data_IF_375585131721
#
_entry.id   IF_375585131721
#
_cell.length_a   1.000
_cell.length_b   1.000
_cell.length_c   1.000
_cell.angle_alpha   90.00
_cell.angle_beta   90.00
_cell.angle_gamma   90.00
#
_symmetry.space_group_name_H-M   'P 1'
#
loop_
_entity.id
_entity.type
_entity.pdbx_description
1 polymer ?
#
# COMPACT_ATOMS: atom_id res chain seq x y z
N UNK A 1 -2.75 -12.76 -24.12
CA UNK A 1 -3.81 -12.59 -24.04
C UNK A 1 -3.65 -11.15 -24.57
N UNK A 2 -4.53 -10.86 -24.65
CA UNK A 2 -5.27 -9.31 -24.87
C UNK A 2 -6.52 -8.49 -24.06
N UNK A 3 -6.66 -7.70 -23.32
CA UNK A 3 -7.47 -6.91 -22.53
C UNK A 3 -8.66 -6.37 -23.58
N UNK A 4 -8.39 -5.57 -24.98
CA UNK A 4 -9.40 -4.95 -25.61
C UNK A 4 -10.08 -6.15 -26.36
N UNK A 5 -8.60 -7.43 -27.00
CA UNK A 5 -9.32 -8.07 -28.09
C UNK A 5 -9.20 -9.29 -27.54
N UNK A 6 -10.18 -10.33 -28.21
CA UNK A 6 -10.87 -11.60 -27.70
C UNK A 6 -9.68 -12.47 -28.67
N UNK A 7 -9.52 -13.97 -28.30
CA UNK A 7 -8.67 -14.77 -28.62
C UNK A 7 -8.98 -15.15 -30.29
N UNK A 8 -10.24 -14.85 -30.76
CA UNK A 8 -10.75 -14.70 -32.30
C UNK A 8 -10.87 -13.34 -32.84
N UNK A 9 -9.99 -12.16 -32.25
CA UNK A 9 -10.01 -11.02 -33.04
C UNK A 9 -10.95 -10.24 -32.83
N UNK A 10 -12.05 -10.28 -31.93
CA UNK A 10 -12.90 -9.51 -31.61
C UNK A 10 -13.02 -8.71 -30.49
N UNK A 11 -13.89 -7.58 -30.22
CA UNK A 11 -13.49 -6.36 -29.36
C UNK A 11 -14.50 -6.65 -28.24
N UNK A 12 -14.11 -7.13 -26.79
CA UNK A 12 -14.65 -7.48 -26.03
C UNK A 12 -15.81 -6.38 -25.24
N UNK A 13 -17.03 -6.48 -24.93
CA UNK A 13 -18.02 -5.74 -25.10
C UNK A 13 -17.74 -4.71 -24.33
N UNK A 14 -17.05 -5.11 -23.02
CA UNK A 14 -17.13 -3.39 -22.26
C UNK A 14 -15.99 -2.79 -22.77
N UNK A 15 -15.18 -2.84 -24.10
CA UNK A 15 -14.30 -1.71 -24.78
C UNK A 15 -14.81 -0.73 -25.85
N UNK A 16 -16.12 -1.86 -25.99
CA UNK A 16 -16.98 -1.36 -27.20
C UNK A 16 -17.59 0.25 -27.19
N UNK A 17 -17.76 1.05 -26.09
CA UNK A 17 -18.08 1.89 -25.77
C UNK A 17 -16.49 2.74 -25.27
N UNK A 18 -15.97 2.37 -24.89
CA UNK A 18 -14.90 3.25 -24.70
C UNK A 18 -13.87 3.25 -25.90
N UNK A 19 -13.70 2.37 -27.10
CA UNK A 19 -12.88 2.59 -28.15
C UNK A 19 -13.98 3.20 -29.19
N UNK A 20 -14.99 3.47 -28.79
CA UNK A 20 -16.23 4.32 -30.08
C UNK A 20 -15.77 5.51 -29.65
N UNK A 21 -15.61 6.22 -28.67
CA UNK A 21 -15.23 7.40 -28.10
C UNK A 21 -13.81 7.75 -27.93
N UNK A 22 -12.76 6.84 -27.51
CA UNK A 22 -11.39 7.21 -28.40
C UNK A 22 -11.23 7.22 -29.62
N UNK A 23 -11.98 6.80 -30.43
CA UNK A 23 -11.48 6.21 -31.93
C UNK A 23 -12.11 7.48 -32.68
N UNK A 24 -13.60 8.06 -32.07
CA UNK A 24 -13.71 8.76 -32.57
C UNK A 24 -12.88 10.70 -32.77
N UNK A 25 -12.00 10.25 -31.53
CA UNK A 25 -11.16 11.35 -31.97
C UNK A 25 -10.01 11.32 -32.92
N UNK A 26 -9.42 10.09 -33.67
CA UNK A 26 -8.66 9.99 -34.53
C UNK A 26 -7.05 10.24 -33.98
N UNK A 27 -6.54 9.90 -34.74
CA UNK A 27 -4.53 9.64 -33.93
C UNK A 27 -4.24 10.95 -33.91
N UNK A 28 -4.14 12.26 -34.87
CA UNK A 28 -3.36 12.92 -33.96
C UNK A 28 -3.81 14.12 -33.31
N UNK A 29 -5.54 13.77 -33.11
CA UNK A 29 -5.84 14.36 -31.21
C UNK A 29 -5.66 13.42 -30.14
N UNK A 30 -5.38 12.37 -30.50
CA UNK A 30 -5.03 11.26 -29.45
C UNK A 30 -3.83 11.02 -28.91
N UNK A 31 -2.32 11.61 -30.30
CA UNK A 31 -1.10 11.82 -30.14
C UNK A 31 -1.00 13.09 -29.27
N UNK A 32 -1.81 14.17 -29.35
CA UNK A 32 -1.73 15.46 -28.82
C UNK A 32 -1.77 15.30 -27.54
N UNK A 33 -3.20 14.08 -27.14
CA UNK A 33 -3.29 14.58 -25.71
C UNK A 33 -3.04 13.62 -24.76
N UNK A 34 -2.01 12.34 -25.78
CA UNK A 34 -0.94 12.14 -24.82
C UNK A 34 0.20 12.75 -23.92
N UNK A 35 0.89 14.18 -25.37
CA UNK A 35 1.83 14.54 -25.28
C UNK A 35 0.98 15.77 -23.70
N UNK A 36 -0.02 16.15 -24.15
CA UNK A 36 -0.24 17.03 -22.91
C UNK A 36 -0.42 16.14 -21.57
N UNK A 37 -1.16 14.83 -21.93
CA UNK A 37 -0.89 14.33 -20.00
C UNK A 37 0.14 13.99 -19.76
N UNK A 38 1.33 13.53 -20.63
CA UNK A 38 2.75 13.53 -20.48
C UNK A 38 3.49 14.86 -20.04
N UNK A 39 3.29 15.67 -20.67
CA UNK A 39 3.73 17.13 -20.16
C UNK A 39 3.09 17.45 -18.59
N UNK A 40 1.60 17.47 -18.54
CA UNK A 40 0.95 17.24 -17.33
C UNK A 40 1.78 16.36 -15.98
N UNK A 41 1.27 15.09 -16.22
CA UNK A 41 2.63 13.90 -15.06
C UNK A 41 3.95 13.99 -15.18
N UNK A 42 4.45 15.18 -16.11
CA UNK A 42 5.90 15.69 -16.12
C UNK A 42 5.82 16.95 -14.96
N UNK A 43 4.79 17.76 -14.99
CA UNK A 43 5.07 19.15 -14.49
C UNK A 43 4.66 18.95 -13.04
N UNK A 44 3.78 17.82 -12.77
CA UNK A 44 2.99 17.43 -11.53
C UNK A 44 4.16 16.60 -11.00
N UNK A 45 5.26 15.70 -11.51
CA UNK A 45 6.04 15.11 -11.03
C UNK A 45 7.30 15.40 -10.93
N UNK A 46 7.87 16.71 -11.91
CA UNK A 46 8.78 17.40 -11.41
C UNK A 46 9.08 18.00 -10.86
N UNK A 47 7.94 18.63 -10.11
CA UNK A 47 7.88 18.98 -8.46
C UNK A 47 7.96 18.12 -7.48
N UNK A 48 8.55 16.80 -7.99
CA UNK A 48 9.15 15.87 -6.56
C UNK A 48 10.69 15.77 -7.06
N UNK A 49 11.33 16.53 -8.33
CA UNK A 49 13.01 16.22 -8.47
C UNK A 49 13.53 17.66 -8.53
N UNK A 50 13.99 17.91 -7.28
CA UNK A 50 15.12 19.15 -7.10
C UNK A 50 15.58 19.09 -8.41
N UNK A 51 16.17 20.72 -8.66
CA UNK A 51 16.49 21.20 -10.19
C UNK A 51 18.06 20.25 -9.65
N UNK A 52 18.75 19.64 -10.85
CA UNK A 52 19.90 19.35 -10.46
C UNK A 52 20.44 17.60 -10.08
N UNK A 53 19.46 16.83 -9.62
CA UNK A 53 19.14 15.46 -9.37
C UNK A 53 18.59 14.53 -10.66
N UNK A 54 20.03 13.91 -11.26
CA UNK A 54 19.29 13.14 -12.31
C UNK A 54 18.66 11.84 -11.83
N UNK A 55 17.25 12.09 -11.30
CA UNK A 55 16.47 11.01 -10.97
C UNK A 55 16.97 9.93 -12.45
N UNK A 56 17.71 8.63 -12.17
CA UNK A 56 17.76 7.40 -12.96
C UNK A 56 16.61 7.12 -12.74
N UNK A 57 15.28 7.29 -13.18
CA UNK A 57 14.01 6.48 -12.98
C UNK A 57 12.92 6.88 -14.66
N UNK A 58 12.27 6.41 -15.06
CA UNK A 58 11.35 6.60 -15.92
C UNK A 58 10.69 7.31 -15.38
N UNK A 59 10.11 8.66 -15.51
CA UNK A 59 9.33 9.57 -15.09
C UNK A 59 7.76 9.36 -15.18
N UNK A 60 6.94 9.28 -14.07
CA UNK A 60 5.76 8.86 -14.30
C UNK A 60 4.90 9.27 -15.42
N UNK A 61 4.88 8.57 -16.19
CA UNK A 61 3.82 8.18 -17.08
C UNK A 61 2.12 7.94 -17.07
N UNK A 62 1.28 8.66 -17.50
CA UNK A 62 -0.25 8.71 -17.52
C UNK A 62 -0.53 7.92 -19.08
N UNK A 63 -0.93 7.29 -19.34
CA UNK A 63 -1.57 6.41 -20.58
C UNK A 63 -2.94 7.35 -21.29
N UNK A 64 -3.22 7.81 -22.26
CA UNK A 64 -4.74 8.06 -22.34
C UNK A 64 -5.51 7.25 -22.98
N UNK A 65 -5.25 5.98 -22.76
CA UNK A 65 -6.32 4.76 -22.82
C UNK A 65 -6.17 3.76 -21.86
N UNK A 66 -6.90 3.90 -20.34
CA UNK A 66 -7.38 3.53 -19.74
C UNK A 66 -7.94 2.10 -19.95
N UNK A 67 -7.42 1.11 -18.84
CA UNK A 67 -8.28 0.01 -18.57
C UNK A 67 -9.51 -0.55 -18.23
N UNK A 68 -10.36 -0.65 -18.74
CA UNK A 68 -11.78 -0.90 -18.44
C UNK A 68 -11.97 -2.33 -17.66
N UNK A 69 -12.21 -2.14 -16.38
CA UNK A 69 -12.62 -3.34 -15.17
C UNK A 69 -14.23 -3.48 -15.35
N UNK A 70 -15.16 -4.62 -16.22
CA UNK A 70 -16.08 -4.68 -15.72
C UNK A 70 -16.32 -4.96 -14.11
N UNK A 71 -17.93 -4.26 -13.65
CA UNK A 71 -18.07 -3.91 -12.48
C UNK A 71 -18.36 -5.35 -11.67
N UNK A 72 -18.65 -6.64 -12.37
CA UNK A 72 -19.33 -7.93 -11.74
C UNK A 72 -17.85 -8.36 -11.26
N UNK A 73 -16.51 -8.46 -12.38
CA UNK A 73 -15.53 -8.70 -12.12
C UNK A 73 -14.44 -7.92 -11.34
N UNK A 74 -14.55 -6.65 -10.77
CA UNK A 74 -14.11 -6.00 -9.55
C UNK A 74 -14.48 -6.26 -8.94
N UNK A 75 -16.53 -6.62 -8.28
CA UNK A 75 -16.50 -6.70 -7.54
C UNK A 75 -16.13 -8.35 -6.43
N UNK A 76 -15.43 -9.59 -7.34
CA UNK A 76 -15.01 -10.07 -6.99
C UNK A 76 -13.72 -10.47 -6.68
N UNK A 77 -12.83 -9.31 -7.03
CA UNK A 77 -11.54 -8.66 -6.61
C UNK A 77 -11.35 -7.83 -5.89
N UNK A 78 -12.79 -7.34 -5.31
CA UNK A 78 -13.02 -6.25 -4.00
C UNK A 78 -13.14 -7.39 -2.96
N UNK A 79 -14.06 -8.72 -3.20
CA UNK A 79 -14.39 -9.38 -2.20
C UNK A 79 -13.10 -10.36 -1.98
N UNK A 80 -12.02 -10.69 -2.52
CA UNK A 80 -10.92 -11.13 -2.36
C UNK A 80 -10.29 -10.42 -1.68
N UNK A 81 -9.90 -9.71 -2.53
CA UNK A 81 -8.80 -8.62 -1.75
C UNK A 81 -9.42 -8.32 -0.60
N UNK A 82 -10.44 -7.85 -0.15
CA UNK A 82 -10.92 -7.98 1.30
C UNK A 82 -10.25 -8.98 2.07
N UNK A 83 -10.98 -10.37 2.09
CA UNK A 83 -10.44 -11.66 2.56
C UNK A 83 -9.02 -11.58 2.87
N UNK A 84 -8.50 -11.20 1.82
CA UNK A 84 -7.31 -11.31 1.67
C UNK A 84 -5.92 -10.52 2.80
N UNK A 85 -7.09 -9.26 3.04
CA UNK A 85 -6.37 -8.01 3.78
C UNK A 85 -6.52 -8.95 5.32
N UNK A 86 -7.96 -9.50 5.75
CA UNK A 86 -8.88 -9.81 6.69
C UNK A 86 -7.31 -11.19 7.05
N UNK A 87 -7.27 -12.24 6.38
CA UNK A 87 -6.25 -13.21 6.62
C UNK A 87 -4.58 -12.95 7.02
N UNK A 88 -4.46 -11.75 6.38
CA UNK A 88 -2.88 -10.98 6.80
C UNK A 88 -2.96 -10.61 8.14
N UNK A 89 -3.54 -9.73 8.28
CA UNK A 89 -4.02 -9.02 9.59
C UNK A 89 -3.96 -10.20 10.30
N UNK A 90 -4.96 -11.22 10.49
CA UNK A 90 -4.95 -12.94 11.09
C UNK A 90 -3.76 -12.73 11.36
N UNK A 91 -2.56 -13.34 10.07
CA UNK A 91 -1.87 -14.11 10.20
C UNK A 91 -0.09 -13.23 10.83
N UNK A 92 -0.40 -11.71 10.85
CA UNK A 92 0.11 -11.09 11.49
C UNK A 92 0.10 -11.14 13.18
N UNK A 93 -1.00 -11.25 13.19
CA UNK A 93 -1.82 -10.94 14.99
C UNK A 93 -1.83 -12.50 15.53
N UNK A 94 -1.26 -13.40 15.03
CA UNK A 94 -0.47 -14.50 15.42
C UNK A 94 0.52 -14.31 15.86
N UNK A 95 1.42 -14.13 14.48
CA UNK A 95 3.39 -14.28 14.66
C UNK A 95 3.38 -13.00 15.52
N UNK A 96 2.65 -12.08 16.13
CA UNK A 96 3.12 -10.76 17.20
C UNK A 96 2.39 -11.62 18.23
N UNK A 97 1.76 -12.56 18.11
CA UNK A 97 1.04 -12.97 19.47
C UNK A 97 1.42 -14.31 19.68
N UNK A 98 0.52 -14.76 20.16
CA UNK A 98 0.34 -16.53 20.10
C UNK A 98 1.55 -17.30 19.79
N UNK A 99 1.56 -17.03 18.41
CA UNK A 99 2.32 -17.81 17.08
C UNK A 99 1.63 -19.66 16.96
N UNK A 100 0.41 -19.41 16.84
CA UNK A 100 -0.33 -21.12 16.91
C UNK A 100 0.01 -21.37 15.24
N UNK A 101 0.16 -20.51 14.43
CA UNK A 101 0.30 -20.90 13.21
C UNK A 101 1.79 -22.01 12.81
N UNK A 102 2.58 -20.96 13.84
CA UNK A 102 4.01 -22.02 13.94
C UNK A 102 3.96 -23.16 15.05
N UNK A 103 3.77 -23.09 16.17
CA UNK A 103 3.54 -24.24 17.18
C UNK A 103 2.87 -25.36 16.39
N UNK A 104 1.50 -25.39 15.78
CA UNK A 104 0.72 -26.48 15.08
C UNK A 104 1.47 -26.70 13.77
N UNK A 105 2.61 -25.96 13.59
CA UNK A 105 3.51 -26.01 12.14
C UNK A 105 3.15 -25.97 11.13
N UNK A 106 1.91 -25.09 10.48
CA UNK A 106 1.23 -24.42 9.72
C UNK A 106 2.12 -24.09 9.28
N UNK A 107 3.08 -23.27 9.42
CA UNK A 107 4.17 -22.08 9.03
C UNK A 107 5.77 -22.55 9.61
N UNK A 108 6.12 -23.25 8.40
CA UNK A 108 7.82 -23.44 9.05
C UNK A 108 8.66 -22.12 9.77
N UNK A 109 9.34 -22.48 11.29
CA UNK A 109 9.43 -20.84 12.18
C UNK A 109 11.18 -20.66 11.12
N UNK A 110 11.32 -21.26 10.34
CA UNK A 110 12.48 -20.66 9.53
C UNK A 110 11.87 -19.40 8.30
N UNK A 111 10.92 -19.60 8.05
CA UNK A 111 9.82 -18.70 7.49
C UNK A 111 10.15 -17.31 7.56
N UNK A 112 9.81 -17.40 9.13
CA UNK A 112 9.34 -16.61 10.42
C UNK A 112 10.32 -15.80 10.80
N UNK A 113 10.92 -16.17 11.65
CA UNK A 113 11.99 -15.80 12.61
C UNK A 113 13.43 -15.50 11.61
N UNK A 114 13.54 -16.31 10.45
CA UNK A 114 14.68 -15.99 9.34
C UNK A 114 14.56 -14.52 8.75
N UNK A 115 12.83 -14.37 8.50
CA UNK A 115 12.47 -13.09 8.20
C UNK A 115 13.50 -11.56 8.40
N UNK A 116 13.76 -10.85 8.03
CA UNK A 116 14.17 -9.67 8.39
C UNK A 116 13.29 -8.80 8.38
N UNK A 117 11.60 -8.81 7.85
CA UNK A 117 10.76 -7.86 8.13
C UNK A 117 10.02 -8.35 9.40
N UNK A 118 10.59 -9.61 10.02
CA UNK A 118 9.52 -9.85 11.22
C UNK A 118 10.51 -9.19 12.75
N UNK A 119 9.92 -8.26 12.48
CA UNK A 119 10.72 -7.44 13.89
C UNK A 119 10.09 -7.67 15.55
N UNK A 120 11.43 -8.63 15.97
CA UNK A 120 11.59 -9.31 17.31
C UNK A 120 10.71 -8.18 18.20
N UNK A 121 11.15 -6.62 18.34
CA UNK A 121 10.75 -5.71 19.18
C UNK A 121 9.33 -5.63 19.31
N UNK A 122 8.66 -5.49 18.03
CA UNK A 122 7.39 -5.23 18.15
C UNK A 122 6.47 -6.57 19.04
N UNK A 123 7.03 -7.87 18.94
CA UNK A 123 6.28 -8.79 19.67
C UNK A 123 5.97 -8.45 21.13
N UNK A 124 4.62 -8.78 21.22
CA UNK A 124 4.06 -9.06 22.58
C UNK A 124 3.97 -10.64 23.34
N UNK A 125 4.99 -10.98 23.53
CA UNK A 125 5.11 -12.19 24.36
C UNK A 125 4.07 -12.59 25.34
N UNK A 126 3.38 -11.73 26.38
CA UNK A 126 2.84 -12.38 27.34
C UNK A 126 1.16 -11.34 26.94
N UNK A 127 0.86 -10.54 25.83
CA UNK A 127 -0.17 -9.58 25.81
C UNK A 127 -0.23 -9.76 24.11
N UNK A 128 -1.92 -9.55 24.15
CA UNK A 128 -2.17 -9.73 22.49
C UNK A 128 -1.74 -8.32 21.96
N UNK A 129 -1.31 -8.73 20.41
CA UNK A 129 -0.59 -7.76 19.91
C UNK A 129 -1.54 -6.31 19.79
N UNK A 130 -1.23 -5.70 19.16
CA UNK A 130 -1.79 -4.25 19.44
C UNK A 130 -2.24 -4.20 17.74
N UNK A 131 -3.60 -4.20 18.04
CA UNK A 131 -4.27 -3.92 16.10
C UNK A 131 -4.91 -2.89 16.20
N UNK A 132 -5.50 -2.28 14.87
CA UNK A 132 -4.62 -3.31 13.92
C UNK A 132 -3.60 -3.58 13.25
N UNK A 133 -2.70 -4.34 12.96
CA UNK A 133 -1.46 -4.56 12.16
C UNK A 133 -1.80 -4.29 10.74
N UNK A 134 -2.37 -4.42 9.84
CA UNK A 134 -2.69 -4.37 8.91
C UNK A 134 -4.01 -3.05 8.72
N UNK A 135 -3.81 -1.94 8.62
CA UNK A 135 -4.48 -0.80 7.99
C UNK A 135 -4.97 -1.09 6.58
N UNK A 136 -3.40 -0.40 5.77
CA UNK A 136 -3.49 -0.53 4.25
C UNK A 136 -2.61 -1.14 3.70
N UNK A 137 -3.75 -2.27 2.54
CA UNK A 137 -3.02 -3.25 2.19
C UNK A 137 -3.14 -2.73 0.40
N UNK A 138 -2.02 -3.78 -0.51
CA UNK A 138 -2.26 -3.45 -1.52
C UNK A 138 -1.84 -4.60 -2.52
N UNK A 139 -1.74 -5.38 -3.46
CA UNK A 139 -2.02 -6.58 -4.30
C UNK A 139 -1.72 -5.86 -5.32
N UNK A 140 -0.30 -6.96 -6.52
CA UNK A 140 0.35 -6.95 -7.35
C UNK A 140 -0.73 -8.13 -7.50
N UNK A 141 -1.37 -7.91 -8.77
CA UNK A 141 -2.13 -8.73 -9.30
C UNK A 141 -1.83 -8.70 -11.29
N UNK A 142 -1.91 -10.01 -11.83
CA UNK A 142 -2.04 -10.58 -13.01
C UNK A 142 -3.22 -10.93 -13.49
N UNK A 143 -3.69 -10.57 -14.64
CA UNK A 143 -4.61 -11.68 -15.89
C UNK A 143 -3.51 -12.91 -16.20
N UNK A 144 -3.83 -14.33 -16.05
CA UNK A 144 -3.68 -15.05 -16.59
C UNK A 144 -3.86 -15.66 -17.71
N UNK A 145 -3.63 -16.34 -18.72
CA UNK A 145 -4.32 -16.60 -20.03
C UNK A 145 -5.15 -17.52 -20.17
N UNK A 146 -5.63 -17.85 -19.16
CA UNK A 146 -7.28 -18.47 -18.53
C UNK A 146 -7.90 -17.69 -18.19
N UNK A 147 -7.85 -16.17 -17.56
CA UNK A 147 -8.48 -15.12 -17.80
C UNK A 147 -8.70 -14.99 -16.62
N UNK A 148 -8.08 -15.89 -15.94
CA UNK A 148 -8.15 -15.62 -13.93
C UNK A 148 -7.15 -14.51 -13.51
N UNK A 149 -7.86 -13.76 -12.59
CA UNK A 149 -6.66 -12.69 -11.84
C UNK A 149 -5.50 -13.82 -10.66
N UNK A 150 -4.59 -13.53 -9.85
CA UNK A 150 -3.82 -14.31 -9.42
C UNK A 150 -2.80 -12.90 -8.57
N UNK A 151 -3.06 -13.59 -6.96
CA UNK A 151 -1.42 -12.19 -6.70
C UNK A 151 -0.29 -12.80 -6.89
N UNK A 152 0.38 -11.94 -7.30
CA UNK A 152 1.91 -11.79 -7.11
C UNK A 152 2.85 -11.69 -6.10
N UNK A 153 2.16 -10.69 -5.47
CA UNK A 153 2.67 -9.92 -4.15
C UNK A 153 1.75 -9.45 -3.66
N UNK A 154 1.91 -9.42 -2.20
CA UNK A 154 1.76 -8.46 -1.07
C UNK A 154 2.16 -7.53 -0.50
N UNK A 155 1.54 -6.04 -0.53
CA UNK A 155 2.35 -5.11 -0.14
C UNK A 155 1.71 -4.33 1.02
N UNK A 156 2.32 -4.36 2.27
CA UNK A 156 1.95 -4.33 3.27
C UNK A 156 2.71 -3.31 4.56
N UNK A 157 4.30 -2.67 4.21
CA UNK A 157 4.83 -2.09 4.97
C UNK A 157 4.93 -0.64 4.32
N UNK A 158 5.48 -0.20 2.90
CA UNK A 158 5.41 0.90 2.21
C UNK A 158 3.99 0.47 1.15
N UNK A 159 2.97 0.84 1.46
CA UNK A 159 2.39 0.63 0.02
C UNK A 159 1.95 2.14 -0.60
N UNK A 160 2.52 1.91 -1.84
CA UNK A 160 2.47 2.47 -2.87
C UNK A 160 1.11 2.78 -4.10
N UNK A 161 1.27 3.84 -4.36
CA UNK A 161 0.34 4.01 -6.16
C UNK A 161 -1.07 4.77 -5.73
N UNK A 162 -1.15 4.70 -4.73
CA UNK A 162 -2.61 5.56 -4.39
C UNK A 162 -2.54 7.16 -4.72
N UNK A 163 -1.61 7.84 -4.56
CA UNK A 163 -1.35 8.88 -4.79
C UNK A 163 -1.19 8.79 -6.25
N UNK A 164 -0.51 7.81 -6.80
CA UNK A 164 -0.45 7.65 -8.51
C UNK A 164 -1.98 8.28 -9.09
N UNK A 165 -2.64 7.04 -8.28
CA UNK A 165 -3.99 6.44 -9.09
C UNK A 165 -4.96 7.74 -8.87
N UNK A 166 -5.16 8.62 -8.20
CA UNK A 166 -5.79 9.84 -7.48
C UNK A 166 -5.45 10.94 -8.44
N UNK A 167 -4.34 11.05 -8.83
CA UNK A 167 -3.84 12.23 -9.70
C UNK A 167 -3.80 11.31 -11.41
N UNK A 168 -3.95 10.24 -11.84
CA UNK A 168 -3.80 9.66 -13.09
C UNK A 168 -5.44 10.39 -13.20
N UNK A 169 -6.21 9.66 -12.26
CA UNK A 169 -7.96 9.75 -12.71
C UNK A 169 -8.15 11.13 -12.66
N UNK A 170 -7.12 12.33 -12.21
CA UNK A 170 -7.62 13.86 -12.71
C UNK A 170 -6.99 14.18 -13.74
N UNK A 171 -5.80 14.12 -13.83
CA UNK A 171 -5.27 14.20 -15.26
C UNK A 171 -6.05 14.03 -16.33
N UNK A 172 -6.39 11.86 -16.57
CA UNK A 172 -7.71 11.61 -17.32
C UNK A 172 -8.97 12.50 -17.44
N UNK A 173 -9.30 12.71 -16.10
CA UNK A 173 -10.71 13.40 -16.39
C UNK A 173 -11.04 14.84 -17.25
N UNK A 174 -9.71 15.48 -16.65
CA UNK A 174 -9.25 16.61 -17.77
C UNK A 174 -8.87 16.73 -19.49
N UNK A 175 -7.95 15.58 -19.44
CA UNK A 175 -6.98 15.39 -21.25
C UNK A 175 -8.09 14.14 -21.81
N UNK A 176 -9.08 13.74 -21.40
CA UNK A 176 -9.81 12.90 -21.73
C UNK A 176 -11.60 12.60 -21.51
N UNK A 177 -12.34 13.38 -21.75
CA UNK A 177 -13.40 14.24 -20.74
C UNK A 177 -14.38 12.99 -21.79
N UNK A 178 -14.11 12.25 -23.06
CA UNK A 178 -15.39 11.40 -24.15
C UNK A 178 -14.48 9.70 -23.10
N UNK A 179 -13.15 9.30 -22.97
CA UNK A 179 -13.35 7.76 -22.55
C UNK A 179 -13.99 8.27 -21.10
N UNK A 180 -14.12 9.31 -20.40
CA UNK A 180 -14.93 9.19 -18.89
C UNK A 180 -16.06 9.25 -19.03
N UNK A 181 -16.46 9.71 -19.95
CA UNK A 181 -18.02 9.69 -19.93
C UNK A 181 -18.69 8.53 -20.57
N UNK A 182 -17.67 7.99 -21.59
CA UNK A 182 -18.16 6.87 -22.06
C UNK A 182 -17.87 5.49 -20.90
N UNK A 183 -16.79 5.28 -20.06
CA UNK A 183 -16.32 4.51 -19.56
C UNK A 183 -17.09 4.21 -18.15
N UNK A 184 -17.49 5.85 -17.74
CA UNK A 184 -18.53 5.93 -16.30
C UNK A 184 -17.45 5.46 -14.99
N UNK A 185 -16.16 5.66 -14.75
CA UNK A 185 -15.56 5.07 -13.91
C UNK A 185 -16.18 5.29 -12.67
N UNK A 186 -16.00 4.51 -11.48
CA UNK A 186 -16.20 4.50 -9.80
C UNK A 186 -15.44 5.62 -9.22
N UNK A 187 -15.54 6.84 -8.65
CA UNK A 187 -14.98 7.47 -8.09
C UNK A 187 -14.07 6.95 -6.86
N UNK A 188 -12.56 7.90 -7.00
CA UNK A 188 -11.78 7.71 -5.88
C UNK A 188 -12.36 7.98 -4.58
N UNK A 189 -13.30 9.06 -4.05
CA UNK A 189 -13.38 10.22 -2.79
C UNK A 189 -13.65 9.01 -1.66
N UNK A 190 -14.98 8.21 -2.26
CA UNK A 190 -15.54 7.15 -1.34
C UNK A 190 -14.31 6.43 -0.33
N UNK A 191 -13.35 6.19 -0.84
CA UNK A 191 -12.17 5.19 -0.17
C UNK A 191 -11.62 5.86 0.44
N UNK A 192 -11.04 7.10 -0.02
CA UNK A 192 -10.13 8.44 0.73
C UNK A 192 -11.24 8.62 2.06
N UNK A 193 -12.09 9.31 1.61
CA UNK A 193 -12.91 9.23 2.74
C UNK A 193 -13.39 8.35 3.82
N UNK A 194 -13.56 7.06 3.59
CA UNK A 194 -13.23 6.04 4.38
C UNK A 194 -11.84 5.68 4.70
N UNK A 195 -10.98 5.69 4.34
CA UNK A 195 -9.19 5.84 5.24
C UNK A 195 -9.13 7.28 5.74
N UNK A 196 -9.68 8.42 5.29
CA UNK A 196 -9.26 9.14 6.54
C UNK A 196 -10.22 9.00 7.94
N UNK A 197 -11.67 8.86 7.57
CA UNK A 197 -12.83 7.98 9.00
C UNK A 197 -11.34 7.17 9.46
N UNK A 198 -11.11 6.21 8.72
CA UNK A 198 -10.73 4.72 9.85
C UNK A 198 -8.87 5.59 10.25
N UNK A 199 -8.38 6.50 9.94
CA UNK A 199 -7.18 6.92 10.51
C UNK A 199 -7.72 8.02 11.85
N UNK A 200 -8.94 8.45 11.87
CA UNK A 200 -9.74 8.98 13.21
C UNK A 200 -10.06 8.67 13.94
N UNK A 201 -10.07 7.02 13.97
CA UNK A 201 -10.25 6.20 14.84
C UNK A 201 -9.02 5.30 15.55
N UNK A 202 -8.10 5.82 15.09
CA UNK A 202 -6.86 4.68 15.39
C UNK A 202 -6.07 5.71 16.58
N UNK A 203 -6.22 6.97 16.57
CA UNK A 203 -5.36 7.67 17.82
C UNK A 203 -6.13 7.27 18.91
N UNK A 204 -5.13 7.93 20.31
CA UNK A 204 -5.50 7.64 21.54
C UNK A 204 -6.96 8.09 21.84
N UNK A 205 -7.67 7.66 22.60
CA UNK A 205 -9.29 8.92 22.75
C UNK A 205 -8.51 9.94 23.46
N UNK A 206 -8.48 10.73 22.72
CA UNK A 206 -8.18 12.28 23.68
C UNK A 206 -9.48 12.85 23.53
N UNK A 207 -9.80 14.27 23.64
CA UNK A 207 -10.46 15.37 23.66
C UNK A 207 -10.88 16.03 22.09
N UNK A 208 -11.16 15.42 21.12
CA UNK A 208 -11.17 16.16 20.02
C UNK A 208 -10.65 15.02 18.78
N UNK A 209 -10.68 15.47 17.38
CA UNK A 209 -10.35 14.42 16.10
C UNK A 209 -8.88 14.42 16.97
N UNK A 210 -8.33 13.01 16.38
CA UNK A 210 -6.88 12.82 16.65
C UNK A 210 -5.56 13.66 15.31
N UNK A 211 -4.46 14.12 15.81
CA UNK A 211 -3.81 14.66 15.13
C UNK A 211 -3.20 13.64 14.28
N UNK A 212 -2.96 13.17 12.78
CA UNK A 212 -2.73 12.28 11.72
C UNK A 212 -1.28 13.81 11.24
N UNK A 213 0.01 12.67 10.87
CA UNK A 213 0.85 12.78 10.45
C UNK A 213 1.33 11.62 9.24
N UNK A 214 2.11 12.05 8.33
CA UNK A 214 2.47 11.48 7.34
C UNK A 214 3.84 11.14 7.26
N UNK A 215 5.15 10.58 8.11
CA UNK A 215 6.61 10.32 8.05
C UNK A 215 7.28 10.60 6.59
N UNK A 216 7.92 10.86 5.90
CA UNK A 216 8.46 11.31 5.14
C UNK A 216 10.04 10.77 4.81
N UNK A 217 10.76 10.37 4.29
CA UNK A 217 12.53 9.87 4.21
C UNK A 217 12.72 11.86 3.76
N UNK A 218 11.70 12.40 3.04
CA UNK A 218 12.40 13.51 2.34
C UNK A 218 12.03 13.49 1.00
N UNK A 219 12.66 14.86 0.37
CA UNK A 219 12.68 14.99 -0.94
C UNK A 219 13.38 14.01 -2.19
N UNK A 220 14.34 13.12 -1.39
CA UNK A 220 15.69 12.32 -1.82
C UNK A 220 14.30 11.06 -2.40
N UNK A 221 13.39 10.04 -2.03
CA UNK A 221 12.51 9.54 -1.99
C UNK A 221 11.82 9.55 -3.87
N UNK A 222 12.28 8.27 -4.14
CA UNK A 222 11.76 8.39 -5.53
C UNK A 222 10.00 8.56 -5.59
N UNK A 223 9.00 8.15 -4.27
CA UNK A 223 8.12 8.69 -4.54
C UNK A 223 7.62 9.60 -3.12
N UNK A 224 8.33 10.83 -3.15
CA UNK A 224 7.97 11.89 -2.59
C UNK A 224 6.83 12.69 -3.32
N UNK A 225 6.79 13.01 -4.59
CA UNK A 225 5.27 12.98 -5.01
C UNK A 225 4.19 12.66 -4.66
N UNK A 226 3.81 11.45 -3.91
CA UNK A 226 2.92 10.22 -3.59
C UNK A 226 2.83 10.65 -2.15
N UNK A 227 3.42 11.22 -1.56
CA UNK A 227 3.85 11.81 -0.19
C UNK A 227 3.04 12.76 0.10
N UNK A 228 3.58 14.21 -0.85
CA UNK A 228 2.68 15.10 -0.96
C UNK A 228 1.08 15.14 -1.33
N UNK A 229 1.00 14.36 -2.66
CA UNK A 229 -0.32 14.37 -2.67
C UNK A 229 -1.49 13.84 -1.47
N UNK A 230 -0.58 12.59 -1.39
CA UNK A 230 -1.29 12.33 -0.38
C UNK A 230 -1.43 12.90 1.23
N UNK A 231 -0.44 13.46 1.65
CA UNK A 231 -0.58 14.03 2.90
C UNK A 231 -1.81 15.45 2.85
N UNK A 232 -2.00 15.79 1.64
CA UNK A 232 -3.39 16.70 0.95
C UNK A 232 -4.78 15.69 1.30
N UNK A 233 -4.81 14.67 0.39
CA UNK A 233 -6.12 14.17 0.54
C UNK A 233 -6.46 13.21 1.59
N UNK A 234 -5.66 12.72 2.65
CA UNK A 234 -5.85 12.97 4.06
C UNK A 234 -6.04 13.55 5.26
N UNK A 235 -5.50 15.25 4.89
CA UNK A 235 -5.39 16.07 5.47
C UNK A 235 -4.43 15.53 6.71
N UNK A 236 -3.11 15.08 6.75
CA UNK A 236 -2.28 14.64 7.45
C UNK A 236 -1.00 15.63 7.20
N UNK A 237 -0.06 15.96 8.54
CA UNK A 237 0.68 17.22 8.69
C UNK A 237 2.14 16.57 7.49
N UNK A 238 2.45 16.70 6.04
CA UNK A 238 3.39 16.09 5.94
C UNK A 238 4.89 16.43 6.70
N UNK A 239 5.63 15.45 7.28
CA UNK A 239 6.69 15.56 8.49
C UNK A 239 7.92 14.54 8.02
N UNK A 240 9.50 15.34 8.11
CA UNK A 240 10.54 14.44 8.16
C UNK A 240 10.61 13.85 9.59
N UNK A 241 11.81 12.63 10.24
CA UNK A 241 12.21 13.06 11.04
C UNK A 241 12.63 13.75 11.78
N UNK A 242 13.45 14.80 11.56
CA UNK A 242 14.00 15.85 11.80
C UNK A 242 13.13 16.99 12.43
N UNK A 243 11.35 16.86 11.98
CA UNK A 243 10.23 17.61 12.55
C UNK A 243 9.91 17.11 13.83
N UNK A 244 10.31 15.90 14.46
CA UNK A 244 9.00 15.08 15.23
C UNK A 244 10.46 15.64 16.51
N UNK A 245 9.49 14.85 17.80
CA UNK A 245 10.26 14.57 18.66
C UNK A 245 9.39 13.69 19.83
N UNK A 246 9.50 12.71 20.79
CA UNK A 246 9.47 12.03 21.94
C UNK A 246 10.08 12.60 23.15
N UNK A 247 8.42 13.07 23.82
CA UNK A 247 8.52 13.59 24.93
C UNK A 247 7.79 12.80 26.03
N UNK A 248 7.77 12.25 26.89
CA UNK A 248 7.00 11.97 28.13
C UNK A 248 6.15 10.90 27.60
N UNK A 249 7.26 9.90 26.59
CA UNK A 249 6.38 8.68 26.34
C UNK A 249 4.82 9.01 24.71
N UNK A 250 5.07 10.26 24.23
CA UNK A 250 4.05 10.35 23.07
C UNK A 250 5.04 11.70 22.53
N UNK A 251 4.77 11.07 21.27
CA UNK A 251 5.05 11.55 19.81
C UNK A 251 4.46 13.26 19.55
N UNK A 252 5.58 14.16 19.48
CA UNK A 252 5.06 15.76 18.89
C UNK A 252 5.80 16.02 18.20
N UNK A 253 5.01 17.16 16.86
CA UNK A 253 5.56 17.98 16.19
C UNK A 253 6.11 19.25 16.51
N UNK A 254 7.47 19.67 16.15
CA UNK A 254 8.31 20.78 16.41
C UNK A 254 7.54 22.04 15.60
N UNK A 255 6.87 22.82 16.47
CA UNK A 255 6.37 24.01 15.50
C UNK A 255 6.88 25.31 16.00
N UNK A 256 6.97 26.48 15.49
CA UNK A 256 6.88 27.54 15.97
C UNK A 256 6.27 28.26 17.61
N UNK A 257 5.27 27.95 17.26
CA UNK A 257 4.56 28.20 18.76
C UNK A 257 4.85 26.97 20.21
N UNK A 258 5.50 25.60 19.87
CA UNK A 258 5.97 24.71 20.79
C UNK A 258 5.26 23.34 19.56
N UNK A 259 5.35 22.66 20.72
CA UNK A 259 5.22 20.85 20.77
C UNK A 259 3.46 20.75 20.20
N UNK A 260 3.36 20.00 19.34
CA UNK A 260 2.18 20.02 19.12
C UNK A 260 1.78 18.40 19.33
N UNK A 261 1.05 17.98 19.98
CA UNK A 261 1.15 15.99 20.02
C UNK A 261 0.37 15.46 18.85
N UNK A 262 1.22 14.26 18.13
CA UNK A 262 0.75 13.44 17.38
C UNK A 262 0.43 12.29 17.50
N UNK A 263 -0.98 11.78 16.78
CA UNK A 263 -1.87 10.88 17.82
C UNK A 263 -1.77 9.67 16.95
N UNK A 264 -1.96 9.79 15.29
CA UNK A 264 -1.56 9.03 14.09
C UNK A 264 -0.84 9.26 13.51
N UNK A 265 0.35 8.43 13.38
CA UNK A 265 1.82 8.26 12.04
C UNK A 265 1.44 7.45 11.17
N UNK A 266 1.42 7.74 9.52
CA UNK A 266 1.67 6.77 8.35
C UNK A 266 3.09 6.96 8.11
N UNK A 267 3.96 6.28 8.46
CA UNK A 267 5.22 5.99 8.03
C UNK A 267 5.52 5.73 6.52
N UNK A 268 6.61 6.30 5.76
CA UNK A 268 6.82 6.08 4.87
C UNK A 268 8.38 5.48 4.70
N UNK A 269 8.72 5.33 6.07
CA UNK A 269 10.30 5.06 6.45
C UNK A 269 9.85 3.48 6.93
N UNK A 270 11.01 3.12 6.38
CA UNK A 270 11.25 1.44 6.63
C UNK A 270 11.23 1.47 7.89
N UNK A 271 10.43 -0.14 8.60
CA UNK A 271 9.90 -0.52 10.17
C UNK A 271 10.92 -0.26 11.30
N UNK A 272 12.11 -1.00 10.46
CA UNK A 272 13.78 -1.46 10.87
C UNK A 272 14.56 -0.02 11.06
N UNK A 273 14.25 1.26 10.38
CA UNK A 273 15.04 2.32 10.71
C UNK A 273 14.30 3.44 11.37
N UNK A 274 13.00 3.27 11.80
CA UNK A 274 11.94 4.04 12.07
C UNK A 274 11.95 4.60 13.41
N UNK A 275 12.96 3.71 14.33
CA UNK A 275 13.41 4.26 15.59
C UNK A 275 15.23 3.67 15.92
N UNK A 276 15.90 4.78 16.11
CA UNK A 276 17.35 4.68 16.36
C UNK A 276 17.56 3.99 17.64
N UNK A 277 17.01 3.90 18.37
CA UNK A 277 17.15 3.58 20.09
C UNK A 277 16.65 2.00 19.69
N UNK A 278 16.43 1.75 19.01
CA UNK A 278 15.46 0.27 18.58
C UNK A 278 16.51 -0.73 17.92
N UNK A 279 16.85 0.40 16.87
CA UNK A 279 17.92 -0.43 16.04
C UNK A 279 18.97 0.56 15.37
N UNK A 280 19.95 0.73 16.04
CA UNK A 280 20.79 0.84 16.05
C UNK A 280 22.09 0.66 15.25
N UNK A 281 22.07 -0.19 14.37
CA UNK A 281 22.67 -0.63 13.39
C UNK A 281 22.11 -0.19 12.38
N UNK A 282 20.57 0.36 12.06
CA UNK A 282 20.58 1.24 10.87
C UNK A 282 20.83 2.11 11.12
N UNK A 283 21.15 2.75 9.35
CA UNK A 283 21.60 4.71 9.64
C UNK A 283 20.58 5.36 9.79
N UNK A 284 20.64 5.56 11.36
CA UNK A 284 19.73 6.47 11.67
C UNK A 284 19.39 7.95 11.08
N UNK A 285 19.74 8.43 10.25
CA UNK A 285 19.43 9.42 9.31
C UNK A 285 17.74 9.20 9.15
N UNK A 286 17.20 8.47 9.39
CA UNK A 286 15.75 8.05 8.73
C UNK A 286 14.88 8.13 9.68
N UNK A 287 14.88 7.98 11.10
CA UNK A 287 13.78 7.34 12.20
C UNK A 287 13.63 8.71 13.40
N UNK A 288 13.09 8.34 14.50
CA UNK A 288 12.52 9.33 15.15
C UNK A 288 12.89 8.45 16.73
N UNK A 289 13.54 9.23 17.75
CA UNK A 289 14.12 7.99 18.67
C UNK A 289 13.16 8.13 19.55
N UNK A 290 12.73 7.18 20.14
CA UNK A 290 11.54 6.54 20.96
C UNK A 290 10.22 6.32 20.45
N UNK A 291 10.11 6.66 18.87
CA UNK A 291 8.40 6.46 18.44
C UNK A 291 7.83 4.97 18.88
N UNK A 292 8.55 4.12 18.85
CA UNK A 292 8.46 2.67 18.78
C UNK A 292 7.90 2.20 19.90
N UNK A 293 8.09 3.16 21.72
CA UNK A 293 8.32 3.26 22.84
C UNK A 293 7.24 4.00 22.85
N UNK A 294 6.27 4.93 22.61
CA UNK A 294 5.78 5.33 22.16
C UNK A 294 4.04 4.73 21.26
N UNK A 295 4.48 4.43 20.66
CA UNK A 295 3.50 3.33 20.44
C UNK A 295 2.89 2.34 21.42
N UNK A 296 4.36 1.76 21.97
CA UNK A 296 4.08 0.15 22.44
C UNK A 296 3.49 0.53 23.90
N UNK A 297 3.58 2.04 24.37
CA UNK A 297 2.71 2.53 25.31
C UNK A 297 1.34 3.27 24.91
N UNK A 298 0.50 2.84 23.73
CA UNK A 298 -0.57 3.10 23.43
C UNK A 298 -0.93 4.69 22.62
N UNK A 299 0.13 5.69 23.49
CA UNK A 299 0.36 7.35 23.17
C UNK A 299 0.10 7.48 21.89
N UNK A 300 0.87 6.92 20.38
CA UNK A 300 0.98 7.11 19.50
C UNK A 300 0.32 5.70 18.90
N UNK A 301 -0.52 5.67 17.59
CA UNK A 301 -0.84 4.67 16.62
C UNK A 301 -0.02 4.61 15.61
N UNK A 302 0.65 3.92 14.97
CA UNK A 302 1.54 3.56 13.69
C UNK A 302 0.58 3.36 12.45
N UNK A 303 0.47 3.32 11.31
CA UNK A 303 0.12 2.85 10.38
C UNK A 303 1.22 2.60 9.40
N UNK A 304 1.20 1.42 8.76
CA UNK A 304 1.17 0.28 9.20
C UNK A 304 1.28 -0.10 10.31
N UNK A 305 1.25 -0.84 11.37
CA UNK A 305 2.20 -1.59 12.18
C UNK A 305 3.55 -1.81 12.12
N UNK A 306 4.84 -1.37 12.77
CA UNK A 306 5.95 -2.61 12.83
C UNK A 306 5.96 -3.76 12.62
N UNK A 307 6.56 -4.19 11.77
CA UNK A 307 6.29 -5.76 10.94
C UNK A 307 5.58 -5.87 10.27
N UNK A 308 4.13 -5.14 10.19
CA UNK A 308 3.45 -6.30 9.19
C UNK A 308 4.10 -6.31 7.56
N UNK A 309 5.16 -5.43 7.39
CA UNK A 309 6.19 -6.24 6.22
C UNK A 309 6.32 -7.65 6.05
N UNK A 310 5.98 -8.56 7.02
CA UNK A 310 6.41 -9.41 7.54
C UNK A 310 5.37 -10.38 6.23
N UNK A 311 3.67 -10.20 6.58
CA UNK A 311 2.81 -9.96 4.98
C UNK A 311 3.43 -10.18 3.89
N UNK A 312 4.81 -9.40 3.15
CA UNK A 312 5.03 -9.43 1.73
C UNK A 312 5.82 -10.30 1.50
N UNK A 313 6.46 -11.47 2.90
CA UNK A 313 7.19 -12.28 2.05
C UNK A 313 6.70 -13.52 1.56
N UNK A 314 7.29 -13.77 0.12
CA UNK A 314 6.72 -14.06 -1.24
C UNK A 314 6.89 -16.31 -0.87
N UNK A 315 7.66 -16.33 0.41
CA UNK A 315 7.30 -17.78 0.65
C UNK A 315 5.85 -17.70 1.50
N UNK A 316 5.55 -16.96 1.85
CA UNK A 316 3.92 -17.12 2.78
C UNK A 316 3.03 -17.21 1.92
N UNK A 317 3.02 -17.40 0.64
CA UNK A 317 2.03 -17.40 -0.66
C UNK A 317 1.32 -18.53 -0.96
N UNK A 318 2.77 -19.63 -0.40
CA UNK A 318 2.31 -20.92 -0.47
C UNK A 318 1.85 -21.56 0.51
N UNK A 319 1.45 -20.99 2.10
CA UNK A 319 0.73 -21.60 3.13
C UNK A 319 -0.58 -20.51 2.98
N UNK A 320 -0.85 -19.43 2.38
CA UNK A 320 -1.97 -18.92 2.60
C UNK A 320 -3.71 -19.68 2.30
N UNK A 321 -2.98 -20.49 1.16
CA UNK A 321 -5.31 -21.32 1.29
C UNK A 321 -4.80 -22.46 2.59
N UNK A 322 -4.21 -22.97 3.24
CA UNK A 322 -3.89 -23.55 4.30
C UNK A 322 -4.31 -22.81 5.70
N UNK A 323 -3.72 -21.48 5.70
CA UNK A 323 -3.99 -20.41 6.71
C UNK A 323 -5.34 -19.43 6.62
N UNK A 324 -5.58 -19.56 5.53
CA UNK A 324 -7.10 -19.10 5.13
C UNK A 324 -8.04 -19.94 6.20
N UNK A 325 -7.78 -21.50 5.35
CA UNK A 325 -9.13 -22.37 6.24
C UNK A 325 -8.79 -22.21 7.79
N UNK A 326 -7.53 -22.46 8.43
CA UNK A 326 -7.39 -22.85 9.45
C UNK A 326 -8.05 -21.37 10.27
N UNK A 327 -7.44 -19.86 9.94
CA UNK A 327 -7.61 -18.78 10.64
C UNK A 327 -8.88 -18.27 10.51
N UNK A 328 -9.46 -18.41 9.24
CA UNK A 328 -10.74 -17.47 8.83
C UNK A 328 -12.24 -18.68 8.87
N UNK A 329 -11.46 -19.95 8.42
CA UNK A 329 -12.75 -21.26 8.38
C UNK A 329 -13.64 -21.63 6.73
N UNK A 330 -12.35 -20.58 6.20
CA UNK A 330 -13.34 -20.06 4.75
C UNK A 330 -12.18 -20.58 4.01
N UNK A 331 -11.64 -21.30 1.90
CA UNK A 331 -11.33 -21.57 1.59
C UNK A 331 -10.80 -19.71 0.62
N UNK A 332 -9.21 -19.48 0.43
CA UNK A 332 -8.92 -18.58 -0.02
C UNK A 332 -9.62 -18.21 -1.46
N UNK A 333 -10.18 -16.77 -1.78
CA UNK A 333 -11.12 -16.68 -2.93
C UNK A 333 -10.20 -16.19 -4.14
N UNK A 334 -9.17 -15.56 -3.54
CA UNK A 334 -8.20 -14.98 -4.29
C UNK A 334 -6.89 -15.78 -4.39
N UNK A 335 -6.65 -16.71 -5.83
CA UNK A 335 -5.42 -17.54 -6.24
C UNK A 335 -4.29 -16.77 -6.00
N UNK A 336 -2.48 -17.03 -5.19
CA UNK A 336 -1.25 -16.59 -5.57
C UNK A 336 -0.54 -17.31 -6.53
N UNK A 337 0.39 -16.59 -6.95
CA UNK A 337 0.45 -17.54 -8.28
C UNK A 337 1.37 -18.71 -7.61
N UNK A 338 1.81 -19.55 -8.35
CA UNK A 338 2.09 -21.28 -8.07
C UNK A 338 3.56 -20.95 -7.09
N UNK A 339 3.86 -21.14 -5.71
CA UNK A 339 4.60 -20.73 -5.20
C UNK A 339 5.33 -22.04 -4.37
N UNK A 340 6.65 -22.17 -4.78
CA UNK A 340 7.08 -23.04 -3.53
C UNK A 340 8.32 -22.66 -2.51
N UNK A 341 8.27 -23.26 -1.71
CA UNK A 341 9.09 -22.99 -0.56
C UNK A 341 10.08 -24.02 -0.73
N UNK A 342 11.45 -23.53 -0.83
CA UNK A 342 12.76 -24.39 -0.92
C UNK A 342 13.12 -24.65 0.27
N UNK A 343 12.09 -24.57 1.54
CA UNK A 343 13.10 -25.19 2.62
C UNK A 343 11.81 -26.60 2.99
N UNK A 344 10.91 -26.52 2.04
CA UNK A 344 10.00 -27.60 1.82
C UNK A 344 10.84 -29.30 1.45
N UNK A 345 10.62 -30.11 1.66
CA UNK A 345 11.28 -31.60 1.79
C UNK A 345 11.09 -32.00 0.30
N UNK A 346 11.82 -31.65 -0.88
CA UNK A 346 11.32 -32.42 -2.29
C UNK A 346 11.52 -31.35 -3.40
N UNK A 347 11.83 -29.85 -2.24
CA UNK A 347 11.58 -28.46 -3.43
C UNK A 347 12.38 -28.32 -4.14
N UNK A 348 13.63 -28.63 -3.82
CA UNK A 348 14.66 -28.32 -4.49
C UNK A 348 14.92 -29.54 -5.73
N UNK A 349 14.12 -30.54 -5.79
CA UNK A 349 14.42 -31.47 -7.09
C UNK A 349 13.43 -31.02 -8.50
N UNK A 350 13.13 -30.17 -7.87
CA UNK A 350 12.34 -29.04 -9.76
C UNK A 350 13.54 -28.53 -10.31
#
# INVERSE_FOLDING_TARGET
MDEMVDGAGRIRPHWRNLLGAVGGLGKPQLEERARRLQRAAEEEGIASILPGTKAAGMGWRCDPVPLPLPAAEFAALEAGLAQRARLLEAVLADLYGSQNVVREGLLPPALVFGNPQFLRVWRRANAPPQRPLLQLYAAEMLRGPDGQWRVMSDRAALVSGIGHAVENRRLMGQAMPEAFRAAKPRGLSIFLELWQDSLQRLGPQRAGAPAVALLSPGTSDPHWFEHVVLSREISAALVEPGDLTVRSGALFLKTLQGLQPIDVLLSRVEANTLDPLEFPEADAAGGVPGVLDAARHGALALVNAPGAGLAESPALLAFLPTLCEHLLGEPLLLESLPTLWLGSPGATAQ
#
